data_IF_006857448528
#
_entry.id   IF_006857448528
#
_cell.length_a   1.000
_cell.length_b   1.000
_cell.length_c   1.000
_cell.angle_alpha   90.00
_cell.angle_beta   90.00
_cell.angle_gamma   90.00
#
_symmetry.space_group_name_H-M   'P 1'
#
loop_
_entity.id
_entity.type
_entity.pdbx_description
1 polymer ?
#
# COMPACT_ATOMS: atom_id res chain seq x y z
N UNK A 1 -33.83 54.13 17.80
CA UNK A 1 -33.67 52.66 18.21
C UNK A 1 -33.46 51.83 16.78
N UNK A 2 -32.78 51.32 16.57
CA UNK A 2 -32.64 50.41 15.46
C UNK A 2 -33.68 49.02 15.83
N UNK A 3 -34.10 48.14 15.13
CA UNK A 3 -34.13 46.64 15.40
C UNK A 3 -33.40 45.88 15.65
N UNK A 4 -33.67 45.01 16.86
CA UNK A 4 -32.65 43.98 17.49
C UNK A 4 -32.74 42.98 16.04
N UNK A 5 -31.94 42.28 15.74
CA UNK A 5 -31.64 40.80 15.17
C UNK A 5 -32.48 40.01 15.44
N UNK A 6 -33.61 38.78 14.67
CA UNK A 6 -34.41 38.47 14.90
C UNK A 6 -33.09 37.16 15.64
N UNK A 7 -33.77 36.77 17.07
CA UNK A 7 -32.94 35.30 17.55
C UNK A 7 -33.50 34.05 16.84
N UNK A 8 -32.27 33.56 16.32
CA UNK A 8 -32.35 32.29 15.75
C UNK A 8 -33.51 31.11 16.27
N UNK A 9 -34.73 30.83 15.55
CA UNK A 9 -35.29 29.57 16.46
C UNK A 9 -34.72 28.06 16.76
N UNK A 10 -34.85 28.43 17.82
CA UNK A 10 -34.32 26.70 18.27
C UNK A 10 -34.25 25.87 17.40
N UNK A 11 -33.22 25.55 16.97
CA UNK A 11 -33.27 24.45 16.25
C UNK A 11 -32.90 24.40 14.63
N UNK A 12 -32.85 25.73 14.40
CA UNK A 12 -32.01 26.18 13.26
C UNK A 12 -30.90 25.91 12.83
N UNK A 13 -29.90 26.14 13.65
CA UNK A 13 -28.78 25.75 14.11
C UNK A 13 -28.04 24.61 13.49
N UNK A 14 -29.24 23.42 14.66
CA UNK A 14 -29.07 21.90 14.63
C UNK A 14 -29.33 21.39 13.44
N UNK A 15 -30.57 21.44 12.40
CA UNK A 15 -30.88 21.36 11.45
C UNK A 15 -30.08 22.11 10.20
N UNK A 16 -28.77 23.22 10.48
CA UNK A 16 -27.82 23.50 8.99
C UNK A 16 -26.88 22.53 9.76
N UNK A 17 -26.54 21.92 10.78
CA UNK A 17 -25.45 21.47 11.28
C UNK A 17 -26.05 19.81 10.45
N UNK A 18 -27.11 19.16 10.69
CA UNK A 18 -27.20 17.91 10.34
C UNK A 18 -27.24 17.89 8.92
N UNK A 19 -27.29 19.32 7.96
CA UNK A 19 -27.27 19.15 6.83
C UNK A 19 -26.05 19.08 6.10
N UNK A 20 -25.31 19.44 7.02
CA UNK A 20 -23.63 19.82 6.46
C UNK A 20 -23.35 18.01 6.81
N UNK A 21 -23.75 17.89 8.15
CA UNK A 21 -22.67 16.70 8.39
C UNK A 21 -23.57 15.15 7.40
N UNK A 22 -24.85 15.51 6.65
CA UNK A 22 -25.11 14.59 5.41
C UNK A 22 -24.57 14.90 4.01
N UNK A 23 -24.10 16.26 3.91
CA UNK A 23 -23.39 16.43 2.69
C UNK A 23 -22.19 15.62 2.92
N UNK A 24 -21.02 15.74 4.38
CA UNK A 24 -20.31 15.24 4.39
C UNK A 24 -20.01 14.05 4.20
N UNK A 25 -20.81 13.39 4.86
CA UNK A 25 -21.01 12.01 4.75
C UNK A 25 -21.38 10.96 3.83
N UNK A 26 -22.22 11.74 2.79
CA UNK A 26 -22.48 11.34 1.78
C UNK A 26 -20.84 11.23 0.73
N UNK A 27 -20.79 12.43 0.78
CA UNK A 27 -19.76 13.00 -0.55
C UNK A 27 -18.46 12.08 0.10
N UNK A 28 -17.86 11.64 1.48
CA UNK A 28 -16.66 10.95 1.67
C UNK A 28 -17.37 9.28 1.36
N UNK A 29 -18.64 8.92 1.77
CA UNK A 29 -19.30 8.15 1.52
C UNK A 29 -18.76 7.00 0.31
N UNK A 30 -19.29 8.26 -0.80
CA UNK A 30 -19.22 8.27 -2.47
C UNK A 30 -17.44 7.78 -2.88
N UNK A 31 -16.85 8.80 -2.16
CA UNK A 31 -15.45 8.46 -2.27
C UNK A 31 -14.70 7.53 -2.11
N UNK A 32 -14.90 7.09 -0.79
CA UNK A 32 -14.38 5.31 0.22
C UNK A 32 -15.04 3.80 -0.51
N UNK A 33 -16.29 4.31 -0.85
CA UNK A 33 -17.12 2.97 -1.26
C UNK A 33 -16.34 2.18 -2.16
N UNK A 34 -15.94 2.24 -2.75
CA UNK A 34 -15.21 1.36 -4.13
C UNK A 34 -13.87 0.25 -3.19
N UNK A 35 -13.52 1.80 -2.38
CA UNK A 35 -12.09 1.07 -1.65
C UNK A 35 -12.61 0.21 -0.84
N UNK A 36 -13.85 0.85 0.39
CA UNK A 36 -13.99 -0.12 1.19
C UNK A 36 -14.48 -1.79 1.00
N UNK A 37 -14.82 -1.79 -0.37
CA UNK A 37 -15.68 -3.56 -0.87
C UNK A 37 -14.08 -3.93 -1.26
N UNK A 38 -13.32 -3.00 -2.07
CA UNK A 38 -11.82 -3.90 -1.85
C UNK A 38 -11.23 -4.11 -0.82
N UNK A 39 -11.28 -2.96 0.02
CA UNK A 39 -10.67 -3.26 1.19
C UNK A 39 -11.16 -4.73 1.96
N UNK A 40 -12.00 -4.59 1.98
CA UNK A 40 -13.05 -5.78 2.87
C UNK A 40 -12.80 -7.12 2.17
N UNK A 41 -13.01 -7.08 0.57
CA UNK A 41 -12.85 -8.00 0.02
C UNK A 41 -10.99 -9.09 0.18
N UNK A 42 -10.56 -8.12 -0.02
CA UNK A 42 -8.56 -8.35 0.32
C UNK A 42 -8.02 -8.75 1.91
N UNK A 43 -9.44 -8.07 3.03
CA UNK A 43 -8.55 -8.25 4.36
C UNK A 43 -9.44 -9.55 4.40
N UNK A 44 -9.92 -10.07 3.68
CA UNK A 44 -10.78 -11.41 3.95
C UNK A 44 -9.63 -12.31 3.67
N UNK A 45 -9.65 -12.05 2.40
CA UNK A 45 -8.33 -13.37 1.42
C UNK A 45 -6.57 -12.67 2.60
N UNK A 46 -6.30 -12.05 2.99
CA UNK A 46 -5.36 -11.63 4.09
C UNK A 46 -5.60 -12.52 5.41
N UNK A 47 -6.74 -12.21 5.67
CA UNK A 47 -7.08 -13.85 7.11
C UNK A 47 -6.75 -14.98 6.48
N UNK A 48 -6.93 -15.51 5.27
CA UNK A 48 -7.22 -16.58 4.93
C UNK A 48 -5.66 -17.23 4.04
N UNK A 49 -4.80 -16.39 3.83
CA UNK A 49 -4.16 -16.21 3.12
C UNK A 49 -3.02 -18.03 3.01
N UNK A 50 -2.80 -18.04 4.28
CA UNK A 50 -2.40 -19.68 4.04
C UNK A 50 -3.15 -20.91 3.54
N UNK A 51 -4.66 -20.70 3.32
CA UNK A 51 -5.54 -21.49 3.23
C UNK A 51 -5.88 -21.08 1.33
N UNK A 52 -5.42 -20.79 1.31
CA UNK A 52 -5.75 -20.03 -0.67
C UNK A 52 -4.38 -20.63 -0.83
N UNK A 53 -4.23 -21.38 -1.29
CA UNK A 53 -2.85 -22.06 -2.57
C UNK A 53 -2.81 -21.91 -3.46
N UNK A 54 -0.83 -21.46 -3.53
CA UNK A 54 -0.74 -20.87 -4.70
C UNK A 54 0.80 -21.36 -5.15
N UNK A 55 1.05 -21.68 -5.63
CA UNK A 55 2.68 -22.39 -6.42
C UNK A 55 3.14 -21.22 -6.60
N UNK A 56 3.96 -20.89 -6.20
CA UNK A 56 5.18 -19.62 -6.63
C UNK A 56 5.48 -20.38 -8.39
N UNK A 57 5.29 -19.12 -9.07
CA UNK A 57 6.15 -19.33 -10.44
C UNK A 57 7.41 -18.65 -10.23
N UNK A 58 8.78 -19.46 -10.80
CA UNK A 58 9.61 -18.11 -11.17
C UNK A 58 9.99 -18.46 -12.52
N UNK A 59 10.56 -17.39 -12.89
CA UNK A 59 10.61 -17.10 -14.63
C UNK A 59 12.47 -16.62 -14.49
N UNK A 60 13.13 -17.30 -14.63
CA UNK A 60 14.88 -16.83 -14.89
C UNK A 60 15.14 -16.54 -16.14
N UNK A 61 16.04 -15.68 -16.89
CA UNK A 61 16.18 -14.94 -17.76
C UNK A 61 18.02 -14.55 -17.90
N UNK A 62 18.93 -15.20 -18.44
CA UNK A 62 20.19 -14.73 -18.53
C UNK A 62 20.42 -14.17 -19.97
N UNK A 63 21.74 -13.53 -19.86
CA UNK A 63 22.16 -12.45 -20.83
C UNK A 63 23.64 -12.36 -20.29
N UNK A 64 23.98 -12.16 -21.44
CA UNK A 64 25.72 -11.67 -20.91
C UNK A 64 25.77 -10.41 -21.31
N UNK A 65 26.60 -9.51 -20.34
CA UNK A 65 26.90 -8.42 -20.55
C UNK A 65 28.18 -7.97 -21.19
N UNK A 66 28.09 -7.08 -22.37
CA UNK A 66 28.53 -6.91 -23.50
C UNK A 66 30.29 -6.27 -22.85
N UNK A 67 31.24 -6.89 -23.62
CA UNK A 67 32.68 -6.96 -23.31
C UNK A 67 33.11 -5.59 -22.96
N UNK A 68 32.33 -4.43 -23.89
CA UNK A 68 32.60 -2.66 -22.84
C UNK A 68 32.54 -2.24 -21.94
N UNK A 69 31.28 -3.03 -21.48
CA UNK A 69 30.97 -2.48 -20.48
C UNK A 69 31.30 -3.68 -18.90
N UNK A 70 32.03 -4.68 -19.34
CA UNK A 70 32.99 -5.61 -18.48
C UNK A 70 33.55 -4.85 -17.46
N UNK A 71 34.53 -3.68 -17.96
CA UNK A 71 35.88 -3.21 -17.32
C UNK A 71 34.93 -1.87 -16.08
N UNK A 72 33.58 -1.69 -16.88
CA UNK A 72 32.99 -0.81 -16.13
C UNK A 72 32.50 -1.43 -14.43
N UNK A 73 32.00 -2.67 -14.83
CA UNK A 73 31.28 -3.62 -13.99
C UNK A 73 32.57 -3.81 -12.64
N UNK A 74 33.57 -3.89 -13.50
CA UNK A 74 34.99 -5.08 -12.13
C UNK A 74 35.28 -3.84 -11.73
N UNK A 75 35.41 -2.29 -11.96
CA UNK A 75 36.10 -0.93 -11.90
C UNK A 75 35.03 -0.83 -10.75
N UNK A 76 33.30 -0.59 -10.67
CA UNK A 76 32.84 -0.78 -9.33
C UNK A 76 32.41 -1.74 -8.34
N UNK A 77 32.82 -2.56 -8.86
CA UNK A 77 32.55 -3.61 -7.40
C UNK A 77 34.23 -3.48 -6.77
N UNK A 78 35.10 -2.91 -7.32
CA UNK A 78 36.32 -2.43 -6.84
C UNK A 78 36.23 -1.33 -6.00
N UNK A 79 35.17 -0.25 -6.38
CA UNK A 79 35.20 0.87 -5.98
C UNK A 79 34.12 0.88 -4.25
N UNK A 80 33.30 0.18 -4.66
CA UNK A 80 31.97 -0.67 -3.32
C UNK A 80 32.03 -1.57 -2.80
N UNK A 81 33.15 -2.55 -3.35
CA UNK A 81 33.36 -4.03 -2.78
C UNK A 81 32.36 -3.54 -0.98
N UNK A 82 31.51 -4.88 -0.63
CA UNK A 82 30.57 -4.78 0.36
C UNK A 82 30.22 -3.79 0.52
N UNK A 83 29.30 -2.67 0.03
CA UNK A 83 28.81 -1.24 -0.16
C UNK A 83 27.51 -1.52 -1.13
N UNK A 84 26.71 -0.81 -0.75
CA UNK A 84 25.68 -0.16 -1.63
C UNK A 84 25.57 0.58 -2.45
N UNK A 85 25.51 0.41 -3.73
CA UNK A 85 25.41 1.87 -4.63
C UNK A 85 24.96 1.54 -6.17
N UNK A 86 24.18 2.37 -6.63
CA UNK A 86 23.57 2.61 -8.26
C UNK A 86 24.70 1.85 -9.35
N UNK A 87 23.73 1.04 -9.88
CA UNK A 87 24.77 0.18 -11.10
C UNK A 87 25.26 1.52 -12.03
N UNK A 88 26.58 1.69 -12.71
CA UNK A 88 26.92 2.51 -13.93
C UNK A 88 25.77 2.53 -14.86
N UNK A 89 25.39 4.13 -15.54
CA UNK A 89 24.33 4.52 -16.03
C UNK A 89 24.63 3.66 -17.50
N UNK A 90 25.84 3.25 -18.77
CA UNK A 90 25.93 2.44 -19.29
C UNK A 90 25.32 1.03 -18.99
N UNK A 91 25.30 0.32 -17.86
CA UNK A 91 25.06 -1.14 -17.89
C UNK A 91 23.42 -1.14 -17.38
N UNK A 92 22.86 0.23 -16.69
CA UNK A 92 21.50 0.55 -16.39
C UNK A 92 20.76 0.33 -17.81
N UNK A 93 21.16 1.05 -18.72
CA UNK A 93 20.27 1.35 -20.14
C UNK A 93 20.68 -0.34 -20.91
N UNK A 94 21.79 -1.04 -20.88
CA UNK A 94 22.07 -2.47 -21.01
C UNK A 94 20.94 -3.22 -20.33
N UNK A 95 20.63 -3.25 -18.96
CA UNK A 95 19.53 -3.75 -18.63
C UNK A 95 18.29 -3.59 -18.83
N UNK A 96 17.84 -2.57 -19.24
CA UNK A 96 16.67 -1.73 -19.58
C UNK A 96 16.41 -2.46 -20.89
N UNK A 97 17.61 -2.35 -21.88
CA UNK A 97 17.55 -2.82 -23.41
C UNK A 97 17.23 -4.80 -23.58
N UNK A 98 17.88 -5.67 -22.47
CA UNK A 98 18.08 -6.86 -22.53
C UNK A 98 17.14 -7.18 -21.84
N UNK A 99 16.52 -6.75 -20.59
CA UNK A 99 15.57 -7.25 -19.49
C UNK A 99 14.32 -6.37 -19.23
N UNK A 100 14.09 -5.42 -20.52
CA UNK A 100 13.12 -4.45 -20.24
C UNK A 100 12.74 -3.92 -18.60
N UNK A 101 13.48 -4.20 -17.69
CA UNK A 101 13.03 -3.60 -16.69
C UNK A 101 14.11 -2.02 -16.47
N UNK A 102 13.46 -1.37 -15.82
CA UNK A 102 14.23 -0.18 -15.15
C UNK A 102 14.53 -0.33 -13.41
N UNK A 103 15.97 -0.11 -13.24
CA UNK A 103 16.75 0.11 -12.26
C UNK A 103 17.68 1.22 -12.07
N UNK A 104 17.45 2.05 -12.77
CA UNK A 104 17.64 3.83 -12.26
C UNK A 104 17.47 4.28 -10.81
N UNK A 105 18.47 4.39 -10.53
CA UNK A 105 18.56 5.13 -9.09
C UNK A 105 17.86 3.84 -7.64
N UNK A 106 18.18 2.61 -8.04
CA UNK A 106 17.78 1.46 -7.32
C UNK A 106 19.15 1.30 -6.52
N UNK A 107 19.57 1.23 -5.86
CA UNK A 107 21.43 0.65 -5.27
C UNK A 107 21.42 -1.02 -5.35
N UNK A 108 22.09 -1.06 -5.81
CA UNK A 108 22.84 -2.82 -5.95
C UNK A 108 23.60 -2.73 -4.80
N UNK A 109 23.75 -3.75 -4.30
CA UNK A 109 24.48 -4.89 -3.11
C UNK A 109 25.79 -5.06 -4.04
N UNK A 110 27.17 -4.69 -4.02
CA UNK A 110 28.09 -4.85 -4.46
C UNK A 110 28.72 -6.26 -3.85
N UNK A 111 29.20 -7.16 -4.43
CA UNK A 111 30.46 -7.94 -3.75
C UNK A 111 31.60 -8.14 -4.74
N UNK A 112 32.87 -8.09 -4.41
CA UNK A 112 33.74 -8.54 -5.48
C UNK A 112 33.56 -9.55 -6.83
N UNK A 113 32.68 -9.73 -6.66
CA UNK A 113 32.27 -11.04 -7.93
C UNK A 113 31.06 -10.77 -8.65
N UNK A 114 30.18 -9.79 -7.81
CA UNK A 114 29.04 -8.96 -9.02
C UNK A 114 28.08 -8.36 -7.85
N UNK A 115 27.60 -7.81 -9.19
CA UNK A 115 26.27 -6.78 -8.11
C UNK A 115 24.91 -7.58 -8.43
N UNK A 116 24.53 -7.34 -7.18
CA UNK A 116 22.86 -7.89 -7.13
C UNK A 116 22.03 -6.61 -6.93
N UNK A 117 20.54 -6.31 -7.72
CA UNK A 117 19.96 -5.41 -7.36
C UNK A 117 18.54 -6.52 -6.57
N UNK A 118 18.55 -6.16 -5.93
CA UNK A 118 16.58 -6.33 -5.26
C UNK A 118 15.51 -5.50 -5.80
N UNK A 119 14.54 -6.55 -6.72
CA UNK A 119 13.79 -5.63 -7.43
C UNK A 119 11.90 -6.18 -6.89
N UNK A 120 11.81 -5.42 -5.44
CA UNK A 120 10.85 -6.33 -4.58
C UNK A 120 9.88 -5.77 -5.37
N UNK A 121 8.42 -6.59 -5.09
CA UNK A 121 7.30 -6.14 -6.39
C UNK A 121 6.15 -7.04 -5.58
N UNK A 122 5.18 -6.13 -5.54
CA UNK A 122 4.08 -7.04 -5.28
C UNK A 122 2.99 -8.54 -5.76
N UNK A 123 3.03 -9.08 -4.86
CA UNK A 123 2.67 -10.61 -4.98
C UNK A 123 4.09 -10.97 -5.49
N UNK A 124 5.29 -11.01 -5.06
CA UNK A 124 6.33 -11.49 -5.91
C UNK A 124 7.48 -10.97 -4.60
N UNK A 125 8.68 -11.57 -5.72
CA UNK A 125 10.07 -11.11 -5.92
C UNK A 125 10.63 -10.89 -7.23
N UNK A 126 11.83 -10.15 -7.10
CA UNK A 126 12.59 -10.10 -8.27
C UNK A 126 14.07 -9.89 -7.95
N UNK A 127 14.55 -10.23 -8.71
CA UNK A 127 16.61 -10.05 -8.53
C UNK A 127 17.30 -10.01 -10.02
N UNK A 128 17.87 -8.87 -9.91
CA UNK A 128 19.18 -9.01 -11.10
C UNK A 128 20.63 -9.34 -10.35
N UNK A 129 20.70 -10.05 -10.70
CA UNK A 129 22.55 -10.32 -10.53
C UNK A 129 23.67 -10.57 -11.95
N UNK A 130 24.48 -9.39 -11.76
CA UNK A 130 25.92 -8.93 -12.79
C UNK A 130 26.82 -9.44 -12.38
N UNK A 131 27.12 -10.70 -12.69
CA UNK A 131 29.08 -10.99 -12.29
C UNK A 131 29.73 -10.04 -13.35
N UNK A 132 31.14 -10.04 -12.49
CA UNK A 132 31.61 -9.10 -13.02
C UNK A 132 32.68 -9.72 -14.68
N UNK A 133 32.18 -11.26 -14.92
CA UNK A 133 32.97 -11.93 -16.21
C UNK A 133 31.29 -11.54 -17.17
N UNK A 134 30.59 -10.89 -16.88
CA UNK A 134 29.49 -10.36 -17.72
C UNK A 134 28.03 -11.40 -17.95
N UNK A 135 28.77 -12.62 -16.46
CA UNK A 135 27.11 -13.17 -16.50
C UNK A 135 25.94 -12.36 -15.74
N UNK A 136 25.01 -12.19 -16.53
CA UNK A 136 23.53 -11.87 -15.96
C UNK A 136 22.41 -12.80 -15.58
N UNK A 137 21.74 -12.78 -14.66
CA UNK A 137 21.02 -13.49 -14.72
C UNK A 137 19.46 -12.27 -13.64
N UNK A 138 18.35 -12.42 -14.58
CA UNK A 138 16.88 -11.68 -13.99
C UNK A 138 15.92 -13.03 -13.32
N UNK A 139 15.86 -12.88 -12.08
CA UNK A 139 14.97 -13.65 -11.65
C UNK A 139 13.17 -13.30 -11.22
N UNK A 140 12.35 -13.51 -11.85
CA UNK A 140 11.05 -12.90 -10.96
C UNK A 140 10.69 -14.40 -10.19
N UNK A 141 9.80 -14.06 -9.54
CA UNK A 141 8.82 -14.99 -8.59
C UNK A 141 7.57 -14.25 -8.75
N UNK A 142 6.27 -15.12 -8.88
CA UNK A 142 5.28 -14.89 -8.89
C UNK A 142 4.51 -15.55 -7.79
N UNK A 143 3.88 -15.03 -6.74
CA UNK A 143 2.77 -16.06 -5.53
C UNK A 143 1.36 -16.00 -6.06
N UNK A 144 0.92 -15.55 -7.07
CA UNK A 144 -0.23 -15.30 -7.45
C UNK A 144 -1.06 -14.39 -7.26
N UNK A 145 -2.27 -14.18 -8.07
CA UNK A 145 -3.09 -13.05 -8.35
C UNK A 145 -3.19 -12.54 -6.58
N UNK A 146 -3.76 -13.50 -5.10
CA UNK A 146 -3.88 -13.51 -3.84
C UNK A 146 -3.02 -12.42 -2.98
N UNK A 147 -1.56 -13.01 -3.39
CA UNK A 147 -0.67 -12.52 -2.72
C UNK A 147 -0.24 -11.38 -3.57
N UNK A 148 -0.69 -11.07 -4.70
CA UNK A 148 -0.81 -9.45 -5.13
C UNK A 148 -1.75 -8.60 -4.67
N UNK A 149 -3.11 -9.36 -4.46
CA UNK A 149 -4.09 -8.54 -3.72
C UNK A 149 -3.68 -8.21 -2.59
N UNK A 150 -3.06 -9.17 -1.99
CA UNK A 150 -2.98 -8.73 -0.29
C UNK A 150 -1.78 -8.25 0.12
N UNK A 151 -0.58 -7.71 -0.85
CA UNK A 151 0.44 -6.65 -0.82
C UNK A 151 -0.26 -4.71 -1.46
N UNK A 152 -1.41 -5.04 -2.71
CA UNK A 152 -2.07 -4.00 -2.47
C UNK A 152 -2.84 -3.46 -1.09
N UNK A 153 -3.51 -4.47 -0.73
CA UNK A 153 -4.37 -4.04 0.49
C UNK A 153 -2.98 -3.63 1.30
N UNK A 154 -1.93 -4.17 1.67
CA UNK A 154 -0.82 -3.53 2.43
C UNK A 154 -0.07 -2.32 2.05
N UNK A 155 -0.29 -1.85 0.76
CA UNK A 155 0.75 -1.19 0.10
C UNK A 155 1.88 -1.56 -0.12
N UNK A 156 2.34 -2.97 0.15
CA UNK A 156 3.83 -2.96 -0.09
C UNK A 156 4.32 -3.20 -1.51
N UNK A 157 5.44 -2.57 -1.40
CA UNK A 157 6.05 -2.27 -2.86
C UNK A 157 5.15 -1.77 -4.12
N UNK A 158 4.55 -1.09 -3.71
CA UNK A 158 3.27 -0.86 -4.85
C UNK A 158 3.43 0.65 -5.13
N UNK A 159 4.54 1.62 -4.79
CA UNK A 159 4.93 2.77 -5.60
C UNK A 159 4.01 4.00 -5.09
N UNK A 160 4.39 4.94 -4.66
CA UNK A 160 4.24 6.27 -4.17
C UNK A 160 2.72 6.36 -4.81
N UNK A 161 2.49 6.23 -6.09
CA UNK A 161 1.15 6.70 -6.51
C UNK A 161 0.13 5.54 -5.64
N UNK A 162 -0.05 4.59 -5.56
CA UNK A 162 -0.73 3.55 -4.83
C UNK A 162 -0.92 4.23 -3.20
N UNK A 163 0.50 4.60 -3.06
CA UNK A 163 0.43 4.60 -1.52
C UNK A 163 -0.36 6.27 -1.37
N UNK A 164 -0.47 7.39 -1.91
CA UNK A 164 -1.54 8.13 -1.95
C UNK A 164 -2.94 8.16 -2.16
N UNK A 165 -3.10 7.04 -2.69
CA UNK A 165 -4.30 6.51 -3.22
C UNK A 165 -4.80 5.57 -1.47
N UNK A 166 -4.50 5.07 -0.87
CA UNK A 166 -4.62 4.42 0.30
C UNK A 166 -4.66 5.82 1.28
N UNK A 167 -3.11 6.64 1.27
CA UNK A 167 -3.78 7.85 2.50
C UNK A 167 -5.19 8.16 1.92
N UNK A 168 -5.40 8.69 1.06
CA UNK A 168 -6.27 9.63 0.78
C UNK A 168 -7.94 8.87 1.03
N UNK A 169 -7.72 7.29 0.62
CA UNK A 169 -8.91 6.36 1.18
C UNK A 169 -8.91 6.36 2.48
N UNK A 170 -7.93 6.30 3.17
CA UNK A 170 -7.97 6.19 4.71
C UNK A 170 -8.34 7.56 5.42
N UNK A 171 -8.44 8.46 4.86
CA UNK A 171 -8.79 10.22 5.20
C UNK A 171 -9.91 10.07 4.93
N UNK A 172 -10.71 9.87 3.82
CA UNK A 172 -12.44 9.76 3.43
C UNK A 172 -12.90 8.94 4.46
N UNK A 173 -12.47 7.26 4.25
CA UNK A 173 -12.86 6.24 5.65
C UNK A 173 -13.34 7.23 6.92
N UNK A 174 -12.54 8.14 7.51
CA UNK A 174 -12.47 8.18 8.91
C UNK A 174 -13.26 9.57 8.41
N UNK A 175 -13.76 10.37 7.90
CA UNK A 175 -14.54 11.36 7.63
C UNK A 175 -15.85 10.53 7.61
N UNK A 176 -15.91 9.66 6.92
CA UNK A 176 -17.46 9.18 6.97
C UNK A 176 -17.63 8.28 8.22
N UNK A 177 -16.84 7.85 8.84
CA UNK A 177 -16.82 7.36 10.44
C UNK A 177 -17.08 8.24 11.01
N UNK A 178 -16.29 9.39 11.21
CA UNK A 178 -16.66 10.15 12.08
C UNK A 178 -18.33 10.91 11.71
N UNK A 179 -18.80 11.45 10.81
CA UNK A 179 -20.05 12.11 10.28
C UNK A 179 -20.45 11.33 10.35
N UNK A 180 -20.77 9.68 9.99
CA UNK A 180 -21.70 8.97 10.48
C UNK A 180 -21.95 8.43 12.30
N UNK A 181 -20.61 8.21 12.75
CA UNK A 181 -20.97 8.84 14.54
C UNK A 181 -21.80 10.15 14.69
N UNK A 182 -21.29 10.96 14.45
CA UNK A 182 -22.36 12.35 14.61
C UNK A 182 -23.39 12.21 14.11
N UNK A 183 -24.34 11.67 13.27
CA UNK A 183 -25.40 11.77 12.89
C UNK A 183 -25.88 10.75 13.51
N UNK A 184 -25.60 9.66 14.05
CA UNK A 184 -26.01 8.60 14.98
C UNK A 184 -26.36 9.22 16.09
N UNK A 185 -25.38 10.04 16.72
CA UNK A 185 -25.49 10.42 18.31
C UNK A 185 -26.73 11.54 18.28
N UNK A 186 -27.23 12.42 17.35
CA UNK A 186 -28.09 12.78 17.53
C UNK A 186 -29.45 12.58 16.84
N UNK A 187 -29.28 11.39 16.72
CA UNK A 187 -30.65 10.32 16.23
C UNK A 187 -30.78 9.14 17.55
N UNK A 188 -29.69 9.23 18.47
CA UNK A 188 -30.09 8.33 19.66
C UNK A 188 -30.76 8.29 20.85
N UNK A 189 -31.40 9.62 20.95
CA UNK A 189 -32.78 10.05 21.64
C UNK A 189 -33.94 9.19 21.35
N UNK A 190 -34.25 8.97 20.35
CA UNK A 190 -35.36 8.42 19.91
C UNK A 190 -34.75 6.79 19.75
N UNK A 191 -33.50 6.21 19.89
CA UNK A 191 -33.01 4.86 19.28
C UNK A 191 -31.97 4.49 20.72
N UNK A 192 -32.65 4.23 21.67
CA UNK A 192 -32.07 3.57 22.90
C UNK A 192 -30.76 2.15 22.51
N UNK A 193 -31.31 1.56 21.63
CA UNK A 193 -30.56 0.43 21.50
C UNK A 193 -28.76 0.91 20.56
N UNK A 194 -28.88 2.12 20.13
CA UNK A 194 -27.18 2.56 19.66
C UNK A 194 -26.45 2.93 20.57
N UNK A 195 -26.32 3.00 21.74
CA UNK A 195 -25.39 2.70 22.31
C UNK A 195 -24.77 1.57 23.05
N UNK A 196 -25.62 0.42 23.24
CA UNK A 196 -25.19 -0.87 23.50
C UNK A 196 -24.63 -1.63 22.13
N UNK A 197 -25.25 -1.09 20.68
CA UNK A 197 -24.05 -1.64 20.00
C UNK A 197 -22.85 -0.75 19.49
N UNK A 198 -22.66 0.09 19.73
CA UNK A 198 -21.38 0.95 19.56
C UNK A 198 -20.52 0.72 20.76
N UNK A 199 -20.71 0.61 21.92
CA UNK A 199 -20.48 0.01 22.84
C UNK A 199 -19.91 -1.61 22.93
N UNK A 200 -20.58 -2.45 22.45
CA UNK A 200 -19.91 -3.37 22.18
C UNK A 200 -18.96 -4.01 20.76
N UNK A 201 -19.49 -3.05 19.88
CA UNK A 201 -18.29 -2.82 18.40
C UNK A 201 -16.67 -2.69 18.67
N UNK A 202 -16.94 -1.31 19.98
CA UNK A 202 -15.63 -1.19 20.70
C UNK A 202 -15.18 -2.32 21.85
N UNK A 203 -15.74 -3.06 22.73
CA UNK A 203 -15.60 -3.49 24.15
C UNK A 203 -15.48 -4.71 23.39
N UNK A 204 -15.97 -5.49 22.59
CA UNK A 204 -15.77 -6.91 21.94
C UNK A 204 -14.01 -7.22 21.74
N UNK A 205 -13.78 -5.90 20.34
CA UNK A 205 -12.15 -6.36 20.11
C UNK A 205 -11.34 -6.39 21.30
N UNK A 206 -11.38 -5.57 21.98
CA UNK A 206 -10.49 -4.69 22.83
C UNK A 206 -11.24 -6.48 23.62
N UNK A 207 -11.69 -6.95 24.37
CA UNK A 207 -11.74 -7.85 25.51
C UNK A 207 -11.12 -9.51 24.90
N UNK A 208 -11.50 -9.68 23.38
CA UNK A 208 -10.60 -10.47 22.57
C UNK A 208 -8.98 -10.61 22.57
N UNK A 209 -8.94 -9.10 22.53
CA UNK A 209 -7.34 -9.21 22.34
C UNK A 209 -6.82 -9.41 23.85
N UNK A 210 -7.29 -8.77 24.94
CA UNK A 210 -7.14 -9.02 26.13
C UNK A 210 -7.20 -9.85 26.58
N UNK A 211 -7.99 -11.11 26.23
CA UNK A 211 -8.33 -12.94 26.55
C UNK A 211 -7.64 -13.72 26.09
N UNK A 212 -7.29 -13.35 24.53
CA UNK A 212 -6.46 -14.32 23.52
C UNK A 212 -5.51 -13.97 23.22
N UNK A 213 -4.97 -12.61 23.27
CA UNK A 213 -3.66 -12.68 22.76
C UNK A 213 -2.75 -12.85 23.91
N UNK A 214 -1.96 -13.44 23.61
CA UNK A 214 -0.64 -13.67 24.62
C UNK A 214 0.35 -14.53 23.98
#
# INVERSE_FOLDING_TARGET
MPPSPPSALPGAGRAVWLKTLHQWHWISASLCLLGMLMFSVTGFTLNHATQIESKPQVSNRKATLPAPLHARMAKSAEQHADDSAPLPPAVEGWVRSTFGIDVAGIEAEWSPEDAYVPLPRPGGDAWLRIGIDGAAEYETTSRGAISWLNDLHKGRNTGPVWSWFIDIFAIASLVFSITGFLILKLHAANRPATWPVVGFGIVAPVLIALLFIH
#
